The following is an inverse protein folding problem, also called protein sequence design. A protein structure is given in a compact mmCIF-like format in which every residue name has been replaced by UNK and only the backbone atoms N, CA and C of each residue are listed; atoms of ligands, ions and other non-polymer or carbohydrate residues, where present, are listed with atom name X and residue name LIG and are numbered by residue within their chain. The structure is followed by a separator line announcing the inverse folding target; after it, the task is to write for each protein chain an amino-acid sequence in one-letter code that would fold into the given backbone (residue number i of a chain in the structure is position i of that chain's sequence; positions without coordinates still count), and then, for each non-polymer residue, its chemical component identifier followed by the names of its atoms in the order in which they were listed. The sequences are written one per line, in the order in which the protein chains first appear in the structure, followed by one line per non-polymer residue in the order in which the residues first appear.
data_IF_527638805732
#
_entry.id   IF_527638805732
#
_cell.length_a   1.000
_cell.length_b   1.000
_cell.length_c   1.000
_cell.angle_alpha   90.00
_cell.angle_beta   90.00
_cell.angle_gamma   90.00
#
_symmetry.space_group_name_H-M   'P 1'
#
loop_
_entity.id
_entity.type
_entity.pdbx_description
1 polymer ?
#
# COMPACT_ATOMS: atom_id res chain seq x y z
N UNK A 1 -11.37 43.80 -16.52
CA UNK A 1 -10.37 43.08 -15.82
C UNK A 1 -10.37 41.83 -15.35
N UNK A 2 -9.45 40.37 -15.66
CA UNK A 2 -9.49 39.65 -15.39
C UNK A 2 -9.34 39.51 -13.88
N UNK A 3 -10.17 38.43 -12.85
CA UNK A 3 -10.19 38.63 -11.66
C UNK A 3 -9.16 37.96 -11.27
N UNK A 4 -8.60 38.23 -9.88
CA UNK A 4 -7.55 37.52 -9.37
C UNK A 4 -8.07 36.39 -8.51
N UNK A 5 -7.43 35.50 -8.86
CA UNK A 5 -7.58 33.70 -8.37
C UNK A 5 -6.31 33.33 -7.63
N UNK A 6 -6.02 33.03 -6.41
CA UNK A 6 -4.67 32.17 -5.75
C UNK A 6 -4.78 30.97 -6.24
N UNK A 7 -3.27 30.44 -6.39
CA UNK A 7 -3.48 28.96 -6.77
C UNK A 7 -2.38 28.35 -6.10
N UNK A 8 -2.01 27.66 -5.05
CA UNK A 8 -1.82 27.30 -4.26
C UNK A 8 -1.77 25.37 -4.11
N UNK A 9 0.01 25.35 -4.07
CA UNK A 9 0.12 24.05 -3.98
C UNK A 9 0.35 22.94 -3.04
N UNK A 10 -0.06 21.38 -3.05
CA UNK A 10 0.40 20.46 -2.09
C UNK A 10 1.42 20.50 -1.69
N UNK A 11 1.70 19.22 -0.89
CA UNK A 11 3.40 18.80 -0.39
C UNK A 11 3.95 18.68 -1.90
N UNK A 12 5.30 18.18 -1.40
CA UNK A 12 6.55 17.69 -2.25
C UNK A 12 6.40 18.23 -3.55
N UNK A 13 6.08 19.13 -3.90
CA UNK A 13 6.72 20.19 -4.81
C UNK A 13 7.50 21.38 -4.32
N UNK A 14 9.15 21.23 -5.43
CA UNK A 14 10.05 21.90 -5.19
C UNK A 14 10.78 22.41 -6.08
N UNK A 15 10.19 22.36 -7.07
CA UNK A 15 10.13 23.11 -8.79
C UNK A 15 9.46 24.25 -8.96
N UNK A 16 10.05 25.58 -8.23
CA UNK A 16 8.40 26.51 -8.65
C UNK A 16 8.68 26.64 -10.71
N UNK A 17 9.50 26.42 -11.09
CA UNK A 17 9.56 26.31 -13.00
C UNK A 17 8.00 25.64 -12.88
N UNK A 18 8.49 24.41 -12.52
CA UNK A 18 7.51 23.28 -12.64
C UNK A 18 5.83 23.66 -12.45
N UNK A 19 5.61 24.06 -11.12
CA UNK A 19 4.42 24.53 -10.62
C UNK A 19 3.55 25.67 -11.39
N UNK A 20 4.86 26.40 -11.83
CA UNK A 20 3.96 28.02 -12.40
C UNK A 20 3.92 27.71 -14.02
N UNK A 21 4.33 26.45 -14.53
CA UNK A 21 3.81 25.70 -15.82
C UNK A 21 2.65 24.86 -15.60
N UNK A 22 2.62 24.20 -14.46
CA UNK A 22 1.06 23.66 -14.01
C UNK A 22 -0.07 24.69 -13.83
N UNK A 23 0.17 25.94 -13.50
CA UNK A 23 -0.69 27.06 -13.58
C UNK A 23 -0.94 28.02 -14.01
N UNK A 24 -0.36 27.74 -15.57
CA UNK A 24 -0.22 28.17 -16.42
C UNK A 24 -0.93 27.17 -17.24
N UNK A 25 -0.99 25.69 -17.57
CA UNK A 25 -1.98 24.73 -18.27
C UNK A 25 -3.35 25.14 -17.45
N UNK A 26 -3.23 25.04 -16.56
CA UNK A 26 -5.04 25.44 -15.75
C UNK A 26 -5.07 26.82 -16.30
N UNK A 27 -4.92 27.68 -16.21
CA UNK A 27 -5.28 29.53 -16.96
C UNK A 27 -5.37 29.10 -18.40
N UNK A 28 -4.92 28.44 -19.20
CA UNK A 28 -5.51 28.33 -20.60
C UNK A 28 -6.26 26.95 -20.98
N UNK A 29 -6.89 26.52 -20.08
CA UNK A 29 -8.40 25.78 -19.88
C UNK A 29 -9.43 26.29 -19.18
N UNK A 30 -8.87 27.35 -18.17
CA UNK A 30 -10.49 27.96 -17.37
C UNK A 30 -10.61 29.21 -18.66
N UNK A 31 -9.52 29.81 -19.30
CA UNK A 31 -9.93 30.86 -19.75
C UNK A 31 -9.53 32.14 -18.98
N UNK A 32 -9.90 33.32 -20.09
CA UNK A 32 -9.00 34.63 -19.64
C UNK A 32 -9.87 35.54 -18.90
N UNK A 33 -11.24 34.98 -18.02
CA UNK A 33 -11.90 35.65 -17.41
C UNK A 33 -11.26 35.69 -15.66
N UNK A 34 -10.21 34.75 -15.34
CA UNK A 34 -9.51 34.88 -14.58
C UNK A 34 -7.89 34.71 -14.64
N UNK A 35 -7.30 35.60 -13.79
CA UNK A 35 -5.73 36.06 -13.62
C UNK A 35 -5.11 34.90 -12.43
N UNK A 36 -4.66 33.65 -12.94
CA UNK A 36 -4.32 32.53 -11.58
C UNK A 36 -2.98 33.33 -11.62
N UNK A 37 -2.93 33.42 -10.17
CA UNK A 37 -1.45 33.85 -9.63
C UNK A 37 -0.56 32.55 -8.54
N UNK A 38 0.20 31.88 -9.16
CA UNK A 38 0.74 30.68 -8.81
C UNK A 38 1.34 31.38 -6.83
N UNK A 39 0.89 30.71 -5.72
CA UNK A 39 1.88 30.44 -4.58
C UNK A 39 2.67 29.88 -4.19
N UNK A 40 3.91 29.76 -4.67
CA UNK A 40 4.75 28.82 -4.68
C UNK A 40 5.42 28.58 -3.15
N UNK A 41 5.56 28.03 -2.03
CA UNK A 41 5.88 27.73 -0.79
C UNK A 41 7.19 26.40 -0.66
N UNK A 42 6.78 25.96 -1.90
CA UNK A 42 7.68 24.47 -1.96
C UNK A 42 9.06 24.57 -1.27
N UNK A 43 10.07 25.52 -1.51
CA UNK A 43 11.11 25.89 -0.97
C UNK A 43 11.39 26.11 0.55
N UNK A 44 10.20 26.35 1.28
CA UNK A 44 10.06 26.28 3.02
C UNK A 44 9.77 24.76 2.99
N UNK A 45 9.02 23.52 2.42
CA UNK A 45 9.29 22.43 2.77
C UNK A 45 10.38 21.34 3.34
N UNK A 46 10.10 20.19 3.05
CA UNK A 46 10.71 19.35 4.33
C UNK A 46 12.04 19.07 3.08
N UNK A 47 12.94 19.20 3.15
CA UNK A 47 14.13 18.36 2.39
C UNK A 47 14.15 16.79 2.45
N UNK A 48 14.71 16.36 1.47
CA UNK A 48 14.57 14.43 1.48
C UNK A 48 16.31 14.14 1.34
N UNK A 49 16.94 15.09 1.27
CA UNK A 49 18.66 15.10 1.01
C UNK A 49 18.99 14.43 2.19
N UNK A 50 19.40 13.10 2.05
CA UNK A 50 20.40 12.25 3.08
C UNK A 50 18.72 11.48 3.24
N UNK A 51 17.40 11.20 3.29
CA UNK A 51 16.56 10.71 3.64
C UNK A 51 16.77 9.26 3.51
N UNK A 52 17.79 8.62 2.23
CA UNK A 52 18.18 7.15 2.04
C UNK A 52 19.49 6.68 3.43
N UNK A 53 19.73 7.54 3.41
CA UNK A 53 21.19 7.42 4.64
C UNK A 53 19.87 7.23 5.93
N UNK A 54 18.73 6.82 6.15
CA UNK A 54 17.79 7.22 7.25
C UNK A 54 17.38 5.68 6.81
N UNK A 55 17.49 4.94 5.46
CA UNK A 55 17.02 3.49 5.87
C UNK A 55 17.92 2.42 6.34
N UNK A 56 17.88 1.97 6.60
CA UNK A 56 18.87 0.53 7.39
C UNK A 56 18.66 -0.03 6.05
N UNK A 57 20.33 -0.46 6.08
CA UNK A 57 20.97 -1.15 5.04
C UNK A 57 20.50 -3.19 5.50
N UNK A 58 19.73 -3.26 4.83
CA UNK A 58 20.48 -4.77 5.39
C UNK A 58 21.55 -5.47 5.08
N UNK A 59 22.22 -6.32 5.86
CA UNK A 59 23.55 -6.58 5.30
C UNK A 59 23.33 -7.84 4.21
N UNK A 60 23.99 -7.67 3.55
CA UNK A 60 24.31 -8.89 2.24
C UNK A 60 24.54 -9.77 2.90
N UNK A 61 24.15 -10.67 3.62
CA UNK A 61 24.35 -12.22 3.91
C UNK A 61 23.95 -12.99 2.69
N UNK A 62 25.05 -12.69 2.05
CA UNK A 62 25.71 -13.89 0.88
C UNK A 62 26.60 -14.11 0.41
N UNK A 63 27.12 -15.38 0.43
CA UNK A 63 28.56 -15.64 -0.44
C UNK A 63 28.41 -15.78 -1.82
N UNK A 64 28.83 -14.90 -2.54
CA UNK A 64 28.60 -14.96 -4.03
C UNK A 64 28.35 -16.41 -4.56
N UNK A 65 27.27 -16.20 -5.17
CA UNK A 65 26.94 -17.05 -6.20
C UNK A 65 25.48 -16.62 -7.03
N UNK A 66 25.66 -16.42 -8.29
CA UNK A 66 24.77 -15.86 -9.24
C UNK A 66 23.73 -14.24 -8.57
N UNK A 67 24.02 -13.61 -9.06
CA UNK A 67 23.08 -12.17 -9.14
C UNK A 67 21.96 -12.57 -10.00
N UNK A 68 20.97 -13.28 -9.64
CA UNK A 68 19.14 -13.70 -9.70
C UNK A 68 19.20 -12.26 -10.23
N UNK A 69 19.02 -12.02 -11.25
CA UNK A 69 18.22 -10.48 -11.83
C UNK A 69 16.39 -10.97 -11.34
N UNK A 70 15.86 -10.33 -10.86
CA UNK A 70 14.64 -10.28 -9.94
C UNK A 70 14.11 -9.82 -11.01
N UNK A 71 12.95 -10.77 -12.03
CA UNK A 71 11.71 -10.45 -12.65
C UNK A 71 11.05 -8.99 -12.25
N UNK A 72 11.39 -8.26 -13.13
CA UNK A 72 10.09 -6.87 -13.12
C UNK A 72 8.78 -7.75 -12.77
N UNK A 73 8.00 -8.34 -12.87
CA UNK A 73 7.09 -9.07 -12.93
C UNK A 73 6.40 -9.60 -11.05
N UNK A 74 7.72 -9.91 -10.49
CA UNK A 74 8.12 -10.33 -9.23
C UNK A 74 7.09 -9.18 -8.19
N UNK A 75 8.49 -7.69 -8.88
CA UNK A 75 7.87 -6.37 -8.21
C UNK A 75 6.78 -6.18 -8.81
N UNK A 76 6.01 -6.01 -9.66
CA UNK A 76 4.83 -5.71 -9.71
C UNK A 76 3.24 -6.88 -9.06
N UNK A 77 4.01 -7.68 -8.77
CA UNK A 77 3.33 -8.75 -7.83
C UNK A 77 2.90 -8.54 -6.65
N UNK A 78 4.51 -8.21 -6.03
CA UNK A 78 4.69 -7.73 -4.73
C UNK A 78 3.93 -6.58 -4.10
N UNK A 79 4.17 -5.75 -5.19
CA UNK A 79 3.56 -4.13 -4.67
C UNK A 79 1.99 -4.13 -5.31
N UNK A 80 1.32 -5.26 -5.66
CA UNK A 80 -0.24 -5.55 -6.20
C UNK A 80 -0.46 -6.19 -4.64
N UNK A 81 -0.06 -7.32 -4.47
CA UNK A 81 0.11 -8.28 -3.02
C UNK A 81 0.13 -7.05 -1.65
N UNK A 82 0.85 -5.95 -1.88
CA UNK A 82 1.18 -4.57 -0.83
C UNK A 82 -0.49 -3.55 -0.25
N UNK A 83 -0.75 -3.59 -1.73
CA UNK A 83 -1.87 -3.07 -2.31
C UNK A 83 -3.38 -3.84 -2.09
N UNK A 84 -3.11 -4.81 -2.34
CA UNK A 84 -4.07 -6.10 -2.10
C UNK A 84 -4.25 -6.48 -0.35
N UNK A 85 -3.27 -6.35 0.42
CA UNK A 85 -3.19 -6.78 1.25
C UNK A 85 -4.13 -4.99 2.58
N UNK A 86 -3.78 -4.43 1.49
CA UNK A 86 -4.72 -3.04 2.34
C UNK A 86 -5.91 -2.79 1.57
N UNK A 87 -6.47 -3.14 0.78
CA UNK A 87 -7.77 -3.37 0.40
C UNK A 87 -8.36 -4.33 0.23
N UNK A 88 -7.83 -5.66 0.61
CA UNK A 88 -8.32 -7.09 0.48
C UNK A 88 -8.32 -7.57 2.14
N UNK A 89 -9.37 -6.88 2.83
CA UNK A 89 -10.31 -7.20 3.88
C UNK A 89 -11.42 -7.97 3.64
N UNK A 90 -11.74 -8.25 1.99
CA UNK A 90 -12.50 -8.74 1.78
C UNK A 90 -12.29 -9.79 0.62
N UNK A 91 -12.01 -10.68 0.73
CA UNK A 91 -12.46 -12.57 -0.51
C UNK A 91 -11.74 -12.56 -1.47
N UNK A 92 -11.21 -13.78 -1.38
CA UNK A 92 -11.90 -15.25 -1.77
C UNK A 92 -10.17 -15.96 -1.77
N UNK A 93 -10.92 -17.37 -1.55
CA UNK A 93 -9.94 -18.49 -1.37
C UNK A 93 -8.78 -18.82 -0.28
N UNK A 94 -8.84 -18.88 0.46
CA UNK A 94 -7.67 -18.76 1.90
C UNK A 94 -8.29 -19.84 1.88
N UNK A 95 -7.32 -21.26 1.88
CA UNK A 95 -7.64 -22.37 2.56
C UNK A 95 -8.02 -22.01 4.03
N UNK A 96 -9.22 -22.72 4.61
CA UNK A 96 -9.88 -21.91 5.93
C UNK A 96 -9.59 -22.38 7.62
N UNK A 97 -8.24 -23.86 7.01
CA UNK A 97 -7.86 -24.75 8.47
C UNK A 97 -6.65 -25.23 7.97
N UNK A 98 -6.07 -25.44 9.11
CA UNK A 98 -4.92 -26.45 9.29
C UNK A 98 -5.03 -27.94 8.96
N UNK A 99 -6.37 -28.34 8.92
CA UNK A 99 -6.49 -29.96 8.33
C UNK A 99 -6.90 -29.68 6.82
N UNK A 100 -7.04 -28.58 6.55
CA UNK A 100 -7.57 -28.94 4.75
C UNK A 100 -6.01 -28.51 4.17
N UNK A 101 -4.75 -27.39 4.74
CA UNK A 101 -3.38 -27.51 3.91
C UNK A 101 -3.03 -29.01 4.22
N UNK A 102 -3.03 -30.25 5.13
CA UNK A 102 -2.47 -31.36 5.53
C UNK A 102 -2.90 -32.35 4.32
N UNK A 103 -4.27 -32.19 3.92
CA UNK A 103 -4.86 -33.18 2.78
C UNK A 103 -4.82 -32.63 1.68
N UNK A 104 -4.29 -31.15 1.06
CA UNK A 104 -3.51 -30.70 -0.20
C UNK A 104 -2.37 -31.19 -0.01
N UNK A 105 -1.07 -31.42 1.14
CA UNK A 105 -0.06 -31.90 0.67
C UNK A 105 -0.08 -33.41 0.25
N UNK A 106 -0.88 -33.71 1.14
CA UNK A 106 -1.36 -35.26 1.43
C UNK A 106 -1.79 -35.68 -0.27
N UNK A 107 -2.75 -35.19 -0.63
CA UNK A 107 -3.28 -35.30 -2.20
C UNK A 107 -2.44 -35.40 -3.04
N UNK A 108 -1.62 -33.97 -3.15
CA UNK A 108 -0.22 -34.09 -3.84
C UNK A 108 0.75 -35.17 -4.34
N UNK A 109 0.82 -35.73 -2.97
CA UNK A 109 1.82 -36.40 -2.49
C UNK A 109 1.06 -38.14 -3.73
N UNK A 110 -0.05 -38.47 -3.10
CA UNK A 110 -0.92 -39.85 -3.25
C UNK A 110 -1.28 -39.58 -4.64
N UNK A 111 -1.12 -38.46 -5.66
CA UNK A 111 -1.04 -38.90 -7.03
C UNK A 111 0.22 -38.68 -7.93
N UNK A 112 1.57 -38.60 -7.38
CA UNK A 112 2.80 -39.22 -7.59
C UNK A 112 2.74 -40.78 -7.39
N UNK A 113 2.38 -40.96 -6.06
CA UNK A 113 2.66 -42.22 -5.71
C UNK A 113 2.09 -43.32 -6.70
N UNK A 114 0.80 -42.99 -6.79
CA UNK A 114 -0.48 -43.55 -7.74
C UNK A 114 -0.03 -43.89 -9.13
N UNK A 115 0.77 -43.39 -9.66
CA UNK A 115 2.13 -43.27 -11.23
C UNK A 115 2.56 -44.33 -11.03
N UNK A 116 2.89 -44.83 -9.78
CA UNK A 116 3.73 -46.10 -9.86
C UNK A 116 3.34 -47.47 -10.42
N UNK A 117 3.61 -48.24 -11.23
CA UNK A 117 3.29 -49.31 -11.75
C UNK A 117 3.25 -50.47 -10.91
N UNK A 118 3.51 -50.64 -9.29
CA UNK A 118 3.11 -51.42 -8.18
C UNK A 118 1.87 -51.14 -7.63
N UNK A 119 0.77 -51.29 -7.75
CA UNK A 119 -0.12 -50.73 -7.23
C UNK A 119 -0.67 -51.64 -6.07
N UNK A 120 -0.08 -52.35 -5.37
CA UNK A 120 -0.09 -52.66 -4.01
C UNK A 120 0.61 -51.90 -2.92
N UNK A 121 1.55 -50.97 -3.25
CA UNK A 121 2.03 -50.29 -1.67
C UNK A 121 1.62 -48.94 -1.45
N UNK A 122 1.22 -48.23 -2.69
CA UNK A 122 0.59 -47.58 -2.41
C UNK A 122 -0.59 -46.58 -1.46
N UNK A 123 -1.23 -47.40 -0.95
CA UNK A 123 -1.77 -46.87 0.50
C UNK A 123 -1.01 -46.68 1.32
N UNK A 124 -0.04 -47.81 2.04
CA UNK A 124 0.31 -48.04 2.84
C UNK A 124 1.22 -46.51 3.24
N UNK A 125 2.18 -46.66 1.93
CA UNK A 125 3.39 -45.02 2.04
C UNK A 125 2.34 -43.54 1.86
N UNK A 126 1.21 -43.71 1.03
CA UNK A 126 0.48 -42.38 1.25
C UNK A 126 -0.16 -42.32 3.08
N UNK A 127 -0.51 -43.51 3.94
CA UNK A 127 -0.54 -43.27 5.04
C UNK A 127 0.30 -42.61 5.90
N UNK A 128 1.71 -43.25 5.77
CA UNK A 128 2.96 -43.01 6.12
C UNK A 128 3.59 -41.55 5.83
N UNK A 129 3.30 -41.12 4.57
CA UNK A 129 3.29 -39.61 4.29
C UNK A 129 2.08 -38.80 5.10
N UNK A 130 0.96 -38.98 5.34
CA UNK A 130 0.26 -38.44 5.90
C UNK A 130 0.22 -38.09 7.03
N UNK A 131 0.43 -39.30 7.97
CA UNK A 131 1.28 -39.17 9.53
C UNK A 131 2.41 -37.72 9.32
N UNK A 132 3.59 -37.97 8.63
CA UNK A 132 4.84 -37.68 8.57
C UNK A 132 4.38 -35.90 8.64
N UNK A 133 3.62 -35.55 7.58
CA UNK A 133 3.51 -34.23 7.07
C UNK A 133 1.82 -33.59 8.32
N UNK A 134 0.89 -34.54 9.00
CA UNK A 134 0.29 -34.18 9.91
C UNK A 134 1.25 -33.62 11.38
N UNK A 135 2.49 -34.42 11.62
CA UNK A 135 3.61 -34.29 12.68
C UNK A 135 4.14 -33.21 12.63
N UNK A 136 4.88 -32.95 11.29
CA UNK A 136 5.87 -32.08 10.40
C UNK A 136 5.34 -30.67 10.52
N UNK A 137 4.44 -30.61 9.56
CA UNK A 137 3.58 -29.47 8.80
C UNK A 137 3.82 -28.83 10.16
N UNK A 138 2.95 -28.36 11.20
CA UNK A 138 2.97 -27.78 12.44
C UNK A 138 3.70 -27.10 13.12
N UNK A 139 4.94 -27.41 13.07
CA UNK A 139 6.32 -27.14 13.55
C UNK A 139 7.09 -26.65 12.66
N UNK A 140 6.67 -26.54 10.81
CA UNK A 140 7.30 -25.81 10.30
C UNK A 140 7.39 -24.40 10.47
N UNK A 141 8.52 -23.31 10.36
CA UNK A 141 8.50 -21.90 10.48
C UNK A 141 7.68 -21.15 9.62
N UNK A 142 7.14 -21.80 8.55
CA UNK A 142 6.84 -20.83 7.50
C UNK A 142 5.33 -21.56 6.42
N UNK A 143 6.19 -22.96 6.07
CA UNK A 143 5.11 -23.73 5.40
C UNK A 143 3.60 -23.93 6.27
N UNK A 144 3.41 -23.68 7.19
CA UNK A 144 2.37 -24.06 8.24
C UNK A 144 1.23 -22.69 8.02
N UNK A 145 1.79 -21.29 7.19
CA UNK A 145 1.49 -19.93 6.94
C UNK A 145 1.09 -19.93 5.84
N UNK A 146 1.33 -21.21 4.77
CA UNK A 146 0.80 -21.00 2.94
C UNK A 146 -0.21 -21.64 3.55
N UNK A 147 -1.17 -20.55 2.49
CA UNK A 147 -2.80 -20.53 2.37
C UNK A 147 -3.02 -21.05 1.23
N UNK A 148 -2.55 -21.29 -0.16
CA UNK A 148 -2.43 -21.28 -1.20
C UNK A 148 -2.44 -22.88 -1.65
N UNK A 149 -3.39 -23.30 -2.30
CA UNK A 149 -3.88 -24.38 -2.51
C UNK A 149 -3.00 -25.19 -3.81
N UNK A 150 -2.53 -24.34 -4.40
CA UNK A 150 -1.54 -25.02 -6.01
C UNK A 150 0.08 -24.98 -5.45
N UNK A 151 0.25 -24.13 -4.40
CA UNK A 151 1.55 -24.30 -3.84
C UNK A 151 1.62 -25.54 -2.59
N UNK A 152 0.36 -25.72 -2.10
CA UNK A 152 0.44 -26.59 -1.50
C UNK A 152 0.40 -28.23 -2.04
N UNK A 153 -0.27 -27.84 -3.02
CA UNK A 153 -0.45 -29.36 -4.16
C UNK A 153 1.21 -29.64 -4.55
N UNK A 154 1.54 -28.33 -5.05
CA UNK A 154 3.12 -28.62 -5.45
C UNK A 154 4.45 -29.08 -4.41
N UNK A 155 4.34 -28.86 -3.42
CA UNK A 155 4.96 -29.54 -1.85
C UNK A 155 4.68 -30.77 -2.28
N UNK A 156 3.26 -31.07 -1.91
CA UNK A 156 2.92 -32.75 -1.63
C UNK A 156 3.51 -33.49 -3.24
N UNK A 157 3.55 -33.27 -3.88
CA UNK A 157 3.75 -33.65 -5.54
C UNK A 157 5.33 -33.33 -5.30
N UNK A 158 6.22 -32.81 -4.97
CA UNK A 158 7.52 -33.36 -4.52
C UNK A 158 7.84 -34.07 -3.40
N UNK A 159 7.30 -34.55 -2.29
CA UNK A 159 7.21 -34.82 -1.12
C UNK A 159 6.96 -36.68 -1.70
N UNK A 160 5.84 -36.71 -2.67
CA UNK A 160 5.53 -37.98 -3.41
C UNK A 160 6.58 -38.61 -4.50
N UNK A 161 7.15 -37.57 -5.04
CA UNK A 161 8.33 -38.00 -5.97
C UNK A 161 9.49 -38.62 -4.86
N UNK A 162 9.45 -37.87 -4.32
CA UNK A 162 10.85 -37.88 -3.31
C UNK A 162 10.87 -39.44 -2.36
N UNK A 163 9.84 -39.62 -2.16
CA UNK A 163 9.30 -40.93 -1.33
C UNK A 163 9.01 -42.14 -2.26
N UNK A 164 8.88 -42.03 -3.66
CA UNK A 164 8.84 -42.96 -4.62
C UNK A 164 10.15 -43.85 -4.59
N UNK A 165 11.23 -43.02 -4.86
CA UNK A 165 12.61 -43.36 -4.95
C UNK A 165 13.25 -44.21 -3.39
N UNK A 166 12.35 -43.72 -2.45
CA UNK A 166 12.86 -44.98 -1.22
C UNK A 166 13.22 -46.25 -1.70
N UNK A 167 14.25 -46.80 -1.23
CA UNK A 167 14.25 -48.58 -1.13
C UNK A 167 14.59 -48.96 0.20
N UNK A 168 14.22 -50.10 0.41
CA UNK A 168 14.57 -50.34 1.82
C UNK A 168 15.67 -49.73 2.25
N UNK A 169 16.42 -49.44 3.40
CA UNK A 169 17.63 -49.76 3.86
C UNK A 169 18.00 -51.40 3.77
N UNK A 170 19.02 -52.31 3.93
CA UNK A 170 19.51 -53.04 4.13
C UNK A 170 19.69 -52.94 5.47
N UNK A 171 18.87 -53.51 6.54
CA UNK A 171 19.06 -53.80 7.91
C UNK A 171 20.79 -53.64 8.13
N UNK A 172 21.10 -52.49 9.16
CA UNK A 172 22.49 -52.18 9.74
C UNK A 172 22.77 -53.37 10.95
N UNK A 173 22.65 -54.93 10.78
CA UNK A 173 23.00 -55.90 11.56
C UNK A 173 24.53 -56.64 10.12
N UNK A 174 25.28 -55.90 10.57
CA UNK A 174 26.25 -57.06 9.20
C UNK A 174 26.42 -58.45 10.50
N UNK A 175 26.10 -59.46 10.39
CA UNK A 175 27.06 -60.55 10.17
C UNK A 175 26.44 -61.85 9.23
N UNK A 176 27.63 -61.95 8.38
CA UNK A 176 27.23 -63.63 7.43
C UNK A 176 27.43 -64.80 8.25
N UNK A 177 26.28 -65.68 8.58
CA UNK A 177 26.42 -67.03 9.36
C UNK A 177 25.78 -67.63 8.41
N UNK A 178 26.86 -69.04 8.48
CA UNK A 178 26.59 -70.13 7.24
C UNK A 178 25.50 -71.09 7.65
N UNK A 179 24.71 -71.43 6.72
CA UNK A 179 23.68 -72.58 6.69
C UNK A 179 23.39 -73.50 8.21
N UNK A 180 22.43 -73.85 8.76
CA UNK A 180 21.74 -75.31 8.63
C UNK A 180 20.33 -75.35 9.08
N UNK A 181 19.43 -75.91 8.28
CA UNK A 181 18.46 -77.10 8.56
C UNK A 181 17.62 -76.06 9.56
N UNK A 182 16.41 -76.04 9.18
CA UNK A 182 14.59 -76.31 9.74
C UNK A 182 13.94 -75.61 9.26
N UNK A 183 12.74 -76.21 9.02
CA UNK A 183 11.06 -75.71 8.33
C UNK A 183 10.67 -74.62 7.83
N UNK A 184 10.10 -74.76 6.81
CA UNK A 184 9.30 -74.25 6.91
C UNK A 184 8.47 -73.79 7.36
N UNK A 185 7.67 -72.26 8.00
CA UNK A 185 6.42 -71.62 9.05
C UNK A 185 6.34 -70.19 8.41
N UNK A 186 5.60 -69.80 7.38
CA UNK A 186 4.98 -68.57 7.12
C UNK A 186 5.29 -67.64 8.32
N UNK A 187 5.82 -66.67 7.99
CA UNK A 187 5.79 -65.06 8.34
C UNK A 187 6.20 -64.01 7.24
N UNK A 188 5.29 -63.57 6.54
CA UNK A 188 4.93 -62.52 5.38
C UNK A 188 4.80 -61.31 6.38
N UNK A 189 5.30 -61.01 7.56
CA UNK A 189 5.49 -59.71 8.01
C UNK A 189 6.44 -59.05 8.65
N UNK A 190 7.86 -59.51 7.92
CA UNK A 190 9.10 -58.95 8.01
C UNK A 190 9.11 -58.25 7.13
N UNK A 191 9.96 -57.01 7.65
CA UNK A 191 10.05 -55.88 6.84
C UNK A 191 9.26 -54.65 6.38
N UNK A 192 8.14 -54.79 6.68
CA UNK A 192 7.37 -53.77 6.04
C UNK A 192 7.55 -52.22 6.94
N UNK A 193 7.35 -52.50 8.69
CA UNK A 193 7.81 -51.22 9.63
C UNK A 193 8.98 -50.26 9.27
N UNK A 194 10.33 -51.32 8.88
CA UNK A 194 11.49 -50.09 8.39
C UNK A 194 11.39 -49.38 6.82
N UNK A 195 10.48 -49.98 6.04
CA UNK A 195 10.26 -49.61 5.20
C UNK A 195 9.30 -47.78 5.08
N UNK A 196 8.36 -48.08 6.28
CA UNK A 196 7.53 -46.77 6.58
C UNK A 196 8.05 -45.66 7.75
N UNK A 197 9.62 -46.09 8.12
CA UNK A 197 9.86 -45.51 9.55
C UNK A 197 10.42 -44.68 8.15
N UNK A 198 11.27 -45.47 7.11
CA UNK A 198 11.88 -44.54 6.00
C UNK A 198 11.62 -43.45 5.20
N UNK A 199 9.64 -43.63 5.34
CA UNK A 199 9.34 -42.75 3.81
C UNK A 199 8.87 -41.81 5.26
N UNK A 200 8.59 -42.31 6.55
CA UNK A 200 8.09 -40.95 7.52
C UNK A 200 9.44 -39.98 7.61
N UNK A 201 10.24 -40.76 7.84
CA UNK A 201 11.92 -39.50 8.05
C UNK A 201 12.09 -38.82 6.94
N UNK A 202 11.89 -39.38 5.37
CA UNK A 202 12.24 -38.69 4.56
C UNK A 202 10.93 -37.59 4.28
N UNK A 203 10.20 -38.04 4.27
CA UNK A 203 8.98 -36.75 4.12
C UNK A 203 9.40 -35.59 5.40
N UNK A 204 9.39 -35.79 6.89
CA UNK A 204 10.04 -34.86 7.82
C UNK A 204 10.93 -33.98 7.07
N UNK A 205 11.87 -34.89 6.45
CA UNK A 205 13.48 -34.36 6.28
C UNK A 205 13.45 -32.85 5.12
N UNK A 206 11.87 -33.82 4.16
CA UNK A 206 12.03 -32.86 3.33
C UNK A 206 11.09 -31.46 3.44
N UNK A 207 10.26 -31.86 4.33
CA UNK A 207 8.95 -30.55 4.66
C UNK A 207 10.06 -29.46 5.26
N UNK A 208 11.26 -30.35 6.28
CA UNK A 208 12.08 -29.13 7.15
C UNK A 208 13.61 -28.24 5.89
N UNK A 209 14.13 -29.25 5.00
CA UNK A 209 14.59 -28.63 4.26
C UNK A 209 13.74 -27.71 3.40
N UNK A 210 12.46 -27.49 2.74
CA UNK A 210 11.43 -27.01 1.61
C UNK A 210 11.25 -25.69 2.72
N UNK A 211 10.91 -26.08 3.94
CA UNK A 211 10.86 -24.65 5.02
C UNK A 211 11.93 -23.78 4.86
N UNK A 212 12.95 -24.32 5.31
CA UNK A 212 14.47 -23.38 5.16
C UNK A 212 14.52 -22.63 4.02
N UNK A 213 14.56 -23.29 2.43
CA UNK A 213 14.56 -22.65 1.58
C UNK A 213 13.84 -21.74 1.34
N UNK A 214 12.23 -22.07 1.61
CA UNK A 214 11.09 -20.85 1.51
C UNK A 214 11.55 -19.97 2.49
N UNK A 215 12.23 -20.20 4.08
CA UNK A 215 12.47 -19.19 4.60
C UNK A 215 13.58 -18.47 4.21
N UNK A 216 14.68 -18.69 3.75
CA UNK A 216 15.56 -18.30 2.40
C UNK A 216 15.36 -17.41 1.97
N UNK A 217 14.25 -17.94 1.01
CA UNK A 217 14.08 -17.15 -0.28
C UNK A 217 13.34 -15.94 -0.22
N UNK A 218 11.86 -16.05 0.85
CA UNK A 218 11.03 -14.97 1.37
C UNK A 218 11.67 -13.90 2.01
N UNK A 219 12.94 -14.73 3.31
CA UNK A 219 13.18 -13.21 3.63
C UNK A 219 14.10 -12.80 2.85
N UNK A 220 14.45 -13.32 2.00
CA UNK A 220 15.51 -12.31 1.26
C UNK A 220 15.06 -11.81 -0.26
N UNK A 221 13.68 -12.19 -0.22
CA UNK A 221 13.01 -11.18 -1.44
C UNK A 221 12.26 -10.49 -1.19
N UNK A 222 11.17 -10.74 0.71
CA UNK A 222 10.71 -9.58 1.09
C UNK A 222 11.46 -8.24 1.31
N UNK A 223 12.78 -9.14 2.16
CA UNK A 223 13.79 -7.93 2.69
C UNK A 223 14.42 -6.64 1.06
N UNK A 224 14.45 -7.58 -0.20
CA UNK A 224 14.50 -6.65 -1.18
C UNK A 224 13.50 -5.82 -1.39
N UNK A 225 11.61 -6.42 -1.90
CA UNK A 225 11.24 -5.66 -2.07
C UNK A 225 10.80 -4.85 -0.72
N UNK A 226 10.74 -4.92 0.33
CA UNK A 226 10.58 -3.88 1.46
C UNK A 226 11.40 -3.24 1.46
N UNK A 227 12.49 -3.23 0.64
CA UNK A 227 13.74 -1.78 0.86
C UNK A 227 13.22 -1.37 -0.56
N UNK A 228 13.17 -2.10 -1.68
CA UNK A 228 12.46 -0.93 -3.20
C UNK A 228 11.28 -0.22 -2.74
N UNK A 229 10.15 -0.93 -2.00
CA UNK A 229 8.88 -0.37 -1.37
C UNK A 229 9.31 1.00 -0.89
N UNK A 230 10.47 0.80 0.22
CA UNK A 230 10.48 1.93 1.11
C UNK A 230 11.20 3.23 0.65
N UNK A 231 12.18 2.53 -0.48
CA UNK A 231 12.84 3.83 -1.56
C UNK A 231 12.09 4.46 -2.60
N UNK A 232 11.04 3.71 -2.90
CA UNK A 232 10.27 4.16 -4.08
C UNK A 232 9.09 5.11 -2.86
N UNK A 233 8.03 4.27 -2.06
CA UNK A 233 7.01 5.17 -1.15
C UNK A 233 7.60 6.22 -0.22
N UNK A 234 8.90 5.76 0.45
CA UNK A 234 9.48 6.34 1.39
C UNK A 234 9.55 8.13 1.06
N UNK A 235 10.49 8.28 -0.09
CA UNK A 235 10.39 9.64 -0.38
C UNK A 235 8.85 10.67 -1.02
N UNK A 236 8.15 9.98 -1.01
CA UNK A 236 6.56 10.46 -1.16
C UNK A 236 6.21 10.75 0.64
N UNK A 237 6.11 9.42 0.45
CA UNK A 237 5.30 9.38 2.24
C UNK A 237 5.93 10.30 3.34
N UNK A 238 7.54 10.89 2.90
CA UNK A 238 8.11 11.49 3.49
C UNK A 238 7.96 13.27 3.58
N UNK A 239 7.80 13.06 1.98
CA UNK A 239 7.31 14.77 1.70
C UNK A 239 6.54 14.94 2.23
N UNK A 240 5.17 14.14 2.42
CA UNK A 240 3.87 14.54 3.15
C UNK A 240 4.08 14.80 4.16
N UNK A 241 4.52 13.86 5.39
CA UNK A 241 4.39 13.77 6.39
C UNK A 241 5.71 15.20 6.55
N UNK A 242 6.63 15.28 6.14
CA UNK A 242 8.05 15.93 6.30
C UNK A 242 7.10 17.04 5.92
N UNK A 243 6.24 18.06 5.38
CA UNK A 243 5.58 19.30 4.57
C UNK A 243 4.58 19.55 5.75
N UNK A 244 4.12 18.63 6.32
CA UNK A 244 2.82 18.79 7.61
C UNK A 244 3.55 19.27 8.52
N UNK A 245 4.77 18.14 9.53
CA UNK A 245 5.55 18.97 10.54
C UNK A 245 6.24 20.31 10.03
N UNK A 246 6.95 20.80 8.90
CA UNK A 246 7.58 21.90 8.36
C UNK A 246 6.39 22.32 8.45
N UNK A 247 5.37 22.59 8.26
CA UNK A 247 3.96 23.72 8.25
C UNK A 247 3.78 23.79 9.60
N UNK A 248 3.66 23.13 10.43
CA UNK A 248 3.48 22.92 11.71
C UNK A 248 4.52 24.21 12.45
N UNK A 249 5.33 24.09 12.14
CA UNK A 249 6.55 24.57 12.82
C UNK A 249 6.63 25.56 12.11
N UNK A 250 6.75 25.97 10.77
CA UNK A 250 7.16 27.40 9.80
C UNK A 250 5.74 28.10 9.37
N UNK A 251 4.47 27.64 10.36
CA UNK A 251 3.44 27.95 10.06
C UNK A 251 2.84 29.65 9.18
N UNK A 252 4.21 30.64 10.20
CA UNK A 252 4.03 31.69 10.21
C UNK A 252 4.89 32.39 8.61
N UNK A 253 5.98 31.42 7.93
CA UNK A 253 6.50 31.88 7.06
C UNK A 253 5.81 31.28 5.76
N UNK A 254 4.73 30.27 5.76
CA UNK A 254 4.03 30.05 4.71
C UNK A 254 3.10 30.62 4.69
N UNK A 255 2.15 31.06 5.48
CA UNK A 255 1.13 32.25 5.94
C UNK A 255 1.90 33.22 5.11
N UNK A 256 3.05 33.90 5.50
CA UNK A 256 3.46 35.12 4.52
C UNK A 256 3.51 35.26 3.71
N UNK A 257 4.33 34.01 2.85
CA UNK A 257 4.02 33.53 1.32
C UNK A 257 3.20 34.28 0.71
N UNK A 258 1.78 33.41 1.59
CA UNK A 258 0.55 33.32 0.58
C UNK A 258 0.23 34.94 0.52
N UNK A 259 0.82 36.15 1.66
CA UNK A 259 -0.09 37.24 2.14
C UNK A 259 1.25 37.98 1.01
N UNK A 260 2.45 37.43 0.79
CA UNK A 260 3.63 38.61 -0.34
C UNK A 260 2.91 38.28 -1.45
N UNK A 261 2.41 36.86 -2.05
CA UNK A 261 1.60 37.18 -3.42
C UNK A 261 0.27 37.98 -3.65
N UNK A 262 -0.34 37.93 -2.49
CA UNK A 262 -1.54 38.52 -2.62
C UNK A 262 -1.47 40.14 -2.59
N UNK A 263 0.04 40.58 -1.86
CA UNK A 263 0.25 42.21 -2.15
C UNK A 263 0.87 42.63 -3.13
N UNK A 264 1.87 41.38 -3.72
CA UNK A 264 2.69 42.10 -5.00
C UNK A 264 1.88 41.88 -6.53
N UNK A 265 0.62 40.88 -6.33
CA UNK A 265 0.32 40.28 -7.78
C UNK A 265 -1.51 40.98 -7.31
N UNK A 266 -2.23 40.96 -6.79
CA UNK A 266 -3.61 41.56 -6.08
C UNK A 266 -3.65 42.36 -4.93
N UNK A 267 -3.06 43.55 -5.21
CA UNK A 267 -2.78 44.51 -3.69
C UNK A 267 -4.23 44.92 -3.38
N UNK A 268 -4.64 45.05 -2.31
CA UNK A 268 -6.26 45.05 -1.88
C UNK A 268 -7.24 44.35 -1.89
N UNK A 269 -6.59 42.93 -2.40
CA UNK A 269 -7.76 41.71 -2.17
C UNK A 269 -7.25 40.85 -1.35
N UNK A 270 -8.18 39.68 -0.37
CA UNK A 270 -8.22 38.78 0.46
C UNK A 270 -9.12 39.39 1.75
N UNK A 271 -9.31 40.95 1.77
CA UNK A 271 -9.93 41.65 2.83
C UNK A 271 -11.15 41.58 2.72
N UNK A 272 -12.13 41.87 4.04
CA UNK A 272 -13.65 41.70 4.02
C UNK A 272 -14.22 42.69 3.17
N UNK A 273 -13.75 43.64 2.46
CA UNK A 273 -14.38 44.73 1.33
C UNK A 273 -13.55 44.28 -0.21
N UNK A 274 -12.71 43.08 0.25
CA UNK A 274 -12.63 42.94 -1.14
C UNK A 274 -12.10 41.38 -1.03
N UNK A 275 -12.91 40.26 -1.06
CA UNK A 275 -12.01 39.13 -1.38
C UNK A 275 -11.66 38.37 -2.13
N UNK A 276 -10.89 37.38 -2.04
CA UNK A 276 -9.99 37.12 -3.20
C UNK A 276 -10.66 35.33 -3.19
N UNK A 277 -10.48 35.10 -4.72
CA UNK A 277 -10.80 33.75 -4.78
C UNK A 277 -9.47 32.72 -4.92
N UNK A 278 -9.50 31.66 -4.42
CA UNK A 278 -8.75 30.45 -4.18
C UNK A 278 -8.66 29.02 -4.53
N UNK A 279 -8.27 28.82 -5.34
CA UNK A 279 -7.65 27.04 -6.23
C UNK A 279 -6.78 26.59 -5.20
N UNK A 280 -6.78 25.82 -4.46
CA UNK A 280 -5.99 24.56 -3.62
C UNK A 280 -5.79 23.38 -3.81
N UNK A 281 -4.48 22.36 -3.65
CA UNK A 281 -4.35 21.30 -3.95
C UNK A 281 -3.87 20.87 -2.79
N UNK A 282 -4.73 19.82 -2.05
CA UNK A 282 -3.41 19.25 -0.99
C UNK A 282 -3.56 19.74 0.34
N UNK A 283 -2.52 19.73 1.15
CA UNK A 283 -1.82 20.72 1.85
C UNK A 283 -2.22 22.14 1.61
N UNK A 284 -1.60 22.65 0.03
CA UNK A 284 -2.44 23.99 -0.35
C UNK A 284 -3.92 24.04 0.37
N UNK A 285 -4.60 23.61 0.35
CA UNK A 285 -5.94 23.53 1.20
C UNK A 285 -6.16 23.96 2.81
N UNK A 286 -5.33 23.04 3.33
CA UNK A 286 -5.34 23.05 4.68
C UNK A 286 -4.32 24.64 4.69
N UNK A 287 -3.38 25.09 4.62
CA UNK A 287 -2.90 26.15 4.35
C UNK A 287 -3.52 27.10 4.18
N UNK A 288 -4.52 27.56 2.87
CA UNK A 288 -5.66 28.30 3.02
C UNK A 288 -6.59 28.03 3.62
N UNK A 289 -7.49 26.81 4.58
CA UNK A 289 -8.23 27.33 5.43
C UNK A 289 -8.22 27.77 6.66
N UNK A 290 -6.47 27.68 7.14
CA UNK A 290 -6.08 28.03 8.04
C UNK A 290 -5.69 29.45 8.14
N UNK A 291 -5.45 30.06 6.68
CA UNK A 291 -5.42 31.34 6.34
C UNK A 291 -6.91 32.16 6.77
N UNK A 292 -7.83 31.18 6.38
CA UNK A 292 -9.36 32.02 6.32
C UNK A 292 -9.31 31.75 7.86
N UNK A 293 -9.14 30.86 8.26
CA UNK A 293 -10.22 30.47 9.77
C UNK A 293 -9.15 31.07 11.05
N UNK A 294 -7.88 30.52 11.02
CA UNK A 294 -6.96 31.58 12.30
C UNK A 294 -6.00 32.30 11.86
N UNK A 295 -6.00 32.67 10.73
CA UNK A 295 -4.75 33.43 10.47
C UNK A 295 -5.30 35.22 11.23
N UNK A 296 -3.92 35.62 11.12
CA UNK A 296 -3.68 37.00 11.60
C UNK A 296 -2.92 37.56 10.30
N UNK A 297 -3.63 38.84 9.87
CA UNK A 297 -4.94 39.01 9.64
C UNK A 297 -5.87 37.93 8.61
N UNK A 298 -7.06 37.47 9.04
CA UNK A 298 -7.61 36.21 8.22
C UNK A 298 -8.16 37.00 6.59
N UNK A 299 -7.69 35.79 5.92
CA UNK A 299 -8.03 35.65 4.61
C UNK A 299 -9.38 35.50 4.06
N UNK A 300 -9.97 36.63 3.63
CA UNK A 300 -11.53 36.50 2.99
C UNK A 300 -11.67 35.93 1.44
N UNK A 301 -12.41 35.07 1.59
CA UNK A 301 -12.60 34.27 0.47
C UNK A 301 -13.87 34.48 -0.24
N UNK A 302 -13.76 34.60 -1.62
CA UNK A 302 -15.16 34.52 -2.24
C UNK A 302 -15.44 33.43 -2.78
N UNK A 303 -14.43 32.65 -3.35
CA UNK A 303 -15.07 31.28 -4.03
C UNK A 303 -13.62 30.64 -3.24
N UNK A 304 -14.01 29.46 -2.69
CA UNK A 304 -12.55 28.02 -2.36
C UNK A 304 -12.85 26.75 -3.47
N UNK A 305 -12.06 26.59 -4.16
CA UNK A 305 -12.09 25.48 -4.74
C UNK A 305 -10.50 24.40 -4.22
N UNK A 306 -11.14 23.68 -4.07
CA UNK A 306 -10.14 22.51 -2.92
C UNK A 306 -10.47 21.22 -3.83
N UNK A 307 -8.84 20.28 -3.91
CA UNK A 307 -9.18 19.12 -4.44
C UNK A 307 -7.79 18.34 -3.70
N UNK A 308 -8.41 17.36 -3.37
CA UNK A 308 -7.15 16.11 -2.64
C UNK A 308 -7.10 16.38 -1.37
N UNK A 309 -7.75 18.08 -0.35
CA UNK A 309 -7.49 18.22 0.88
C UNK A 309 -7.85 17.50 2.07
N UNK A 310 -7.26 18.29 2.98
CA UNK A 310 -6.82 17.40 4.22
C UNK A 310 -7.55 18.46 5.52
N UNK A 311 -8.10 19.20 5.08
CA UNK A 311 -9.03 20.53 5.18
C UNK A 311 -9.66 19.42 6.73
N UNK A 312 -10.80 19.05 5.90
CA UNK A 312 -12.06 18.34 6.65
C UNK A 312 -11.25 17.38 8.09
N UNK A 313 -10.11 16.16 7.59
CA UNK A 313 -10.05 15.43 8.24
C UNK A 313 -8.96 16.30 9.50
N UNK A 314 -8.34 17.49 9.60
CA UNK A 314 -7.68 17.89 9.84
C UNK A 314 -8.30 19.37 11.28
N UNK A 315 -9.46 19.33 10.98
CA UNK A 315 -10.90 19.92 12.21
C UNK A 315 -10.91 18.79 12.71
N UNK A 316 -11.76 17.44 12.07
CA UNK A 316 -12.28 16.49 13.14
C UNK A 316 -10.90 16.10 13.81
N UNK A 317 -9.78 15.98 13.65
CA UNK A 317 -8.82 15.39 14.71
C UNK A 317 -8.81 16.53 15.54
N UNK A 318 -8.33 17.64 14.92
CA UNK A 318 -7.44 18.67 16.53
C UNK A 318 -8.02 20.05 15.49
N UNK A 319 -9.30 20.38 16.09
CA UNK A 319 -10.08 21.50 15.75
C UNK A 319 -8.89 22.70 15.64
N UNK A 320 -9.21 23.42 14.39
CA UNK A 320 -8.03 24.78 14.47
C UNK A 320 -8.14 26.19 15.59
N UNK A 321 -9.11 25.80 15.83
CA UNK A 321 -9.65 27.05 16.69
C UNK A 321 -10.15 26.66 17.80
N UNK A 322 -10.11 26.97 19.23
CA UNK A 322 -10.42 26.77 20.44
C UNK A 322 -12.19 26.65 20.05
N UNK A 323 -12.51 27.97 19.51
CA UNK A 323 -13.67 28.74 19.52
C UNK A 323 -14.46 27.61 18.38
N UNK A 324 -13.99 27.07 17.56
CA UNK A 324 -14.81 26.58 16.95
C UNK A 324 -15.35 25.12 17.67
N UNK A 325 -16.62 24.95 17.34
CA UNK A 325 -17.48 23.73 17.92
C UNK A 325 -16.36 22.04 17.36
N UNK A 326 -16.24 21.13 18.28
CA UNK A 326 -15.87 20.52 17.70
C UNK A 326 -16.64 19.48 16.94
N UNK A 327 -15.92 19.03 16.11
CA UNK A 327 -17.13 18.05 15.26
C UNK A 327 -17.68 16.81 15.89
N UNK A 328 -18.90 16.62 15.86
CA UNK A 328 -19.40 15.65 15.99
C UNK A 328 -20.83 14.71 14.99
N UNK A 329 -20.57 13.43 15.33
CA UNK A 329 -21.58 13.15 13.79
C UNK A 329 -22.39 13.94 13.92
N UNK A 330 -23.55 14.73 13.14
CA UNK A 330 -24.59 14.79 12.54
C UNK A 330 -24.76 16.60 12.99
N UNK A 331 -23.67 17.21 13.65
CA UNK A 331 -23.45 18.27 14.01
C UNK A 331 -22.31 18.49 13.42
N UNK A 332 -22.22 19.37 12.15
CA UNK A 332 -21.63 20.11 11.20
C UNK A 332 -20.83 21.23 12.12
N UNK A 333 -19.88 21.66 11.48
CA UNK A 333 -19.06 22.81 12.27
C UNK A 333 -19.25 23.90 11.58
N UNK A 334 -19.62 24.70 12.03
CA UNK A 334 -20.56 26.01 11.78
C UNK A 334 -18.71 27.20 11.25
N UNK A 335 -18.53 27.45 10.04
CA UNK A 335 -17.65 28.50 9.78
C UNK A 335 -17.66 30.01 9.71
N UNK A 336 -17.12 30.61 10.62
CA UNK A 336 -16.57 32.19 9.91
C UNK A 336 -17.17 32.96 9.11
N UNK A 337 -17.72 33.91 8.90
CA UNK A 337 -18.39 34.19 7.72
C UNK A 337 -16.81 34.45 6.71
N UNK A 338 -16.16 33.92 6.34
CA UNK A 338 -14.60 34.38 5.88
C UNK A 338 -14.39 33.59 4.43
N UNK A 339 -15.55 32.53 4.15
CA UNK A 339 -15.58 31.58 3.01
C UNK A 339 -16.69 31.71 2.67
N UNK A 340 -17.44 32.68 1.32
CA UNK A 340 -18.28 33.24 0.98
C UNK A 340 -18.99 32.12 -0.22
N UNK A 341 -18.07 30.41 -0.53
CA UNK A 341 -18.60 29.29 -1.48
C UNK A 341 -17.73 28.58 -1.45
N UNK A 342 -17.51 27.17 -1.36
CA UNK A 342 -16.57 26.19 -1.36
C UNK A 342 -17.17 24.89 -2.24
N UNK A 343 -16.43 24.71 -3.31
CA UNK A 343 -16.45 23.37 -4.06
C UNK A 343 -14.99 22.67 -3.53
N UNK A 344 -15.32 21.35 -2.80
CA UNK A 344 -13.86 20.10 -2.77
C UNK A 344 -14.15 18.88 -4.17
N UNK A 345 -12.96 18.98 -4.59
CA UNK A 345 -13.05 17.76 -5.46
C UNK A 345 -12.16 16.28 -4.42
N UNK A 346 -12.90 15.19 -4.50
CA UNK A 346 -12.54 13.71 -4.27
C UNK A 346 -12.43 13.03 -4.96
N UNK A 347 -11.70 11.60 -5.38
CA UNK A 347 -11.87 10.50 -6.12
C UNK A 347 -11.72 9.26 -4.88
N UNK A 348 -12.52 8.51 -5.11
CA UNK A 348 -12.05 7.16 -4.15
C UNK A 348 -10.94 6.38 -4.10
N UNK A 349 -9.86 6.32 -4.72
CA UNK A 349 -8.49 5.96 -4.81
C UNK A 349 -7.61 6.72 -4.22
N UNK A 350 -8.09 8.18 -4.13
CA UNK A 350 -7.48 8.99 -3.10
C UNK A 350 -7.33 9.01 -1.81
N UNK A 351 -6.07 8.31 -0.85
CA UNK A 351 -6.36 7.94 0.36
C UNK A 351 -5.98 9.37 1.37
N UNK A 352 -5.83 10.08 0.42
CA UNK A 352 -5.73 11.99 1.26
C UNK A 352 -6.82 12.94 0.76
N UNK A 353 -7.98 12.39 0.39
CA UNK A 353 -8.66 13.09 -0.52
C UNK A 353 -10.09 13.02 0.88
N UNK A 354 -10.21 14.11 1.28
CA UNK A 354 -11.48 14.06 2.30
C UNK A 354 -12.73 14.80 2.01
N UNK A 355 -13.93 14.49 2.27
CA UNK A 355 -14.98 14.99 2.36
C UNK A 355 -15.26 16.35 3.40
N UNK A 356 -15.98 17.34 2.67
CA UNK A 356 -16.19 18.55 3.40
C UNK A 356 -17.05 18.92 4.30
N UNK A 357 -18.33 17.70 4.17
CA UNK A 357 -19.11 17.67 4.64
C UNK A 357 -19.41 17.99 5.96
N UNK A 358 -18.25 17.86 7.02
CA UNK A 358 -18.23 18.29 8.30
C UNK A 358 -18.33 19.86 8.90
N UNK A 359 -18.46 20.53 7.47
CA UNK A 359 -18.33 21.74 8.25
C UNK A 359 -20.03 22.80 7.53
N UNK A 360 -19.98 23.67 7.83
CA UNK A 360 -21.55 24.68 7.41
C UNK A 360 -20.54 26.12 7.09
N UNK A 361 -21.30 26.43 5.84
CA UNK A 361 -20.61 27.55 5.82
C UNK A 361 -21.46 28.85 6.25
N UNK A 362 -21.17 30.05 6.82
CA UNK A 362 -21.89 31.31 7.42
C UNK A 362 -23.29 31.27 7.08
N UNK A 363 -23.52 30.80 5.83
CA UNK A 363 -24.95 30.88 5.22
C UNK A 363 -25.46 29.94 5.21
N UNK A 364 -25.00 29.16 6.52
CA UNK A 364 -26.05 27.81 6.54
C UNK A 364 -25.87 26.71 5.75
N UNK A 365 -25.42 26.86 4.13
CA UNK A 365 -24.87 26.07 3.74
C UNK A 365 -23.56 24.94 3.90
N UNK A 366 -23.78 23.50 3.24
CA UNK A 366 -22.84 22.63 3.22
C UNK A 366 -21.82 23.16 1.82
N UNK A 367 -20.50 22.99 2.06
CA UNK A 367 -19.59 22.97 0.92
C UNK A 367 -19.99 21.92 -0.17
N UNK A 368 -20.13 22.41 -1.15
CA UNK A 368 -19.98 21.08 -2.60
C UNK A 368 -18.81 20.36 -2.69
N UNK A 369 -19.00 19.14 -1.96
CA UNK A 369 -18.17 17.76 -2.53
C UNK A 369 -18.84 17.15 -3.96
N UNK A 370 -17.70 16.99 -4.97
CA UNK A 370 -17.99 16.65 -6.19
C UNK A 370 -16.95 15.27 -6.42
N UNK A 371 -17.17 14.30 -6.71
CA UNK A 371 -16.62 13.28 -7.23
C UNK A 371 -16.24 13.23 -8.30
N UNK A 372 -14.61 12.86 -8.46
CA UNK A 372 -13.82 12.92 -10.18
C UNK A 372 -13.60 11.57 -10.03
N UNK A 373 -14.57 11.14 -11.42
CA UNK A 373 -14.19 9.78 -11.87
C UNK A 373 -13.02 9.47 -13.08
N UNK A 374 -11.84 8.88 -12.21
CA UNK A 374 -10.73 8.90 -13.36
C UNK A 374 -10.87 7.44 -14.13
N UNK A 375 -10.62 7.19 -14.94
CA UNK A 375 -10.72 6.24 -15.66
C UNK A 375 -9.50 4.85 -15.12
N UNK A 376 -9.45 3.81 -15.17
CA UNK A 376 -8.39 2.86 -14.95
C UNK A 376 -7.19 3.25 -15.18
N UNK A 377 -7.11 3.67 -16.63
CA UNK A 377 -5.85 3.42 -16.87
C UNK A 377 -4.91 4.57 -17.27
N UNK A 378 -5.75 5.93 -16.79
CA UNK A 378 -5.06 7.38 -15.88
C UNK A 378 -4.82 7.04 -14.67
N UNK A 379 -4.83 5.76 -13.96
CA UNK A 379 -4.49 5.38 -12.67
C UNK A 379 -3.40 4.71 -13.05
N UNK A 380 -3.52 3.86 -14.02
CA UNK A 380 -2.05 3.06 -14.34
C UNK A 380 -1.06 4.02 -15.25
N UNK A 381 -1.55 4.67 -15.90
CA UNK A 381 -0.42 5.87 -16.35
C UNK A 381 0.42 6.85 -15.33
N UNK A 382 -0.12 7.11 -14.30
CA UNK A 382 0.13 7.82 -13.26
C UNK A 382 1.12 6.70 -12.09
N UNK A 383 0.84 5.49 -12.14
CA UNK A 383 1.56 4.80 -11.11
C UNK A 383 0.87 4.47 -10.14
N UNK A 384 -0.31 4.79 -9.90
CA UNK A 384 -1.57 4.48 -8.78
C UNK A 384 -1.34 6.17 -8.07
N UNK A 385 -0.38 7.24 -8.59
CA UNK A 385 -0.80 8.46 -8.24
C UNK A 385 -2.03 9.58 -8.60
N UNK A 386 -3.02 9.19 -7.95
CA UNK A 386 -4.37 9.53 -8.16
C UNK A 386 -4.19 10.84 -7.65
N UNK A 387 -3.59 11.11 -6.62
CA UNK A 387 -3.55 12.59 -5.70
C UNK A 387 -3.31 13.97 -6.71
N UNK A 388 -2.61 13.89 -7.64
CA UNK A 388 -2.13 14.63 -8.44
C UNK A 388 -3.42 15.02 -9.72
N UNK A 389 -3.91 13.69 -10.04
CA UNK A 389 -4.69 13.81 -11.80
C UNK A 389 -5.89 15.07 -11.60
N UNK A 390 -6.68 15.56 -10.65
CA UNK A 390 -7.12 16.65 -10.51
C UNK A 390 -6.71 17.84 -11.49
N UNK A 391 -5.32 17.86 -11.52
CA UNK A 391 -4.98 18.97 -12.26
C UNK A 391 -5.20 19.20 -13.59
N UNK A 392 -6.09 17.84 -13.96
CA UNK A 392 -5.99 17.91 -15.74
C UNK A 392 -7.00 17.14 -15.70
N UNK A 393 -8.29 17.46 -14.78
CA UNK A 393 -9.97 16.51 -14.22
C UNK A 393 -10.80 18.27 -15.11
N UNK A 394 -11.54 17.16 -15.91
CA UNK A 394 -12.80 18.40 -16.42
C UNK A 394 -13.74 19.26 -15.58
N UNK A 395 -13.76 18.50 -14.54
CA UNK A 395 -14.94 18.80 -13.00
C UNK A 395 -13.76 19.32 -12.56
N UNK A 396 -12.75 20.04 -12.48
CA UNK A 396 -11.47 20.85 -11.84
C UNK A 396 -11.94 22.15 -12.29
N UNK A 397 -12.28 22.38 -13.65
CA UNK A 397 -12.78 23.70 -14.81
C UNK A 397 -13.46 23.71 -14.52
N UNK A 398 -14.92 22.66 -14.07
CA UNK A 398 -16.25 22.97 -14.21
C UNK A 398 -16.50 23.79 -12.98
N UNK A 399 -15.81 23.15 -11.48
CA UNK A 399 -15.67 23.13 -10.27
C UNK A 399 -15.28 25.16 -9.77
N UNK A 400 -14.10 25.58 -10.61
CA UNK A 400 -13.87 26.62 -11.09
C UNK A 400 -14.85 27.68 -11.50
N UNK A 401 -15.53 27.41 -12.72
CA UNK A 401 -16.15 28.24 -13.59
C UNK A 401 -17.76 28.65 -12.29
N UNK A 402 -17.88 27.03 -11.47
CA UNK A 402 -18.79 27.32 -11.12
C UNK A 402 -18.94 27.59 -9.54
N UNK A 403 -17.95 28.05 -9.17
CA UNK A 403 -17.14 28.51 -7.84
C UNK A 403 -17.58 30.18 -7.77
N UNK A 404 -16.37 30.42 -8.53
CA UNK A 404 -15.43 31.27 -8.64
C UNK A 404 -16.37 32.22 -9.99
N UNK A 405 -16.58 33.23 -8.88
CA UNK A 405 -17.86 34.04 -10.11
C UNK A 405 -17.58 35.79 -9.65
#
# INVERSE_FOLDING_TARGET
MSEPVLVIHGVGNRDRNAFEAEVRTLADRVGDAYRLIPVFWGDLGATTEGLLDTIPQIPSTTRSGAAAEIDPALIEAALGTAEAALGAAGAQDAVRSGADQHELIVQGAATQLEQSPAGVRSTDQTEAVREAVRDTLPHTRFLHRIRDANVLDAIGRAVGAATKDAQPTPDATGEPAVTRGGSYTNSSTADTRGVFDGVKHMTQNLLTEIDNLVGTAVGTALGRANQNLRRALGVQIVNFIGDVVVYQREYAKIQQRLWQAIAEHAPGYGTQQQPINVIAHSLGGVVTFDTAVRGQPPLWINGLVTFGSQSALFQVIDPRLPELARYAENAPVALPPRIGRWTNLWEFMDPLAFSTSVFRLSTGQTPQDVYVDNPMHVLMDTHGMTHSTYWRSEELIQAIRETIR
#
